data_IF_393353198757
#
_entry.id   IF_393353198757
#
_cell.length_a   1.000
_cell.length_b   1.000
_cell.length_c   1.000
_cell.angle_alpha   90.00
_cell.angle_beta   90.00
_cell.angle_gamma   90.00
#
_symmetry.space_group_name_H-M   'P 1'
#
loop_
_entity.id
_entity.type
_entity.pdbx_description
1 polymer ?
#
# COMPACT_ATOMS: atom_id res chain seq x y z
N UNK A 1 40.63 -34.75 -24.10
CA UNK A 1 40.49 -33.54 -23.84
C UNK A 1 38.95 -32.63 -24.40
N UNK A 2 38.07 -32.82 -23.69
CA UNK A 2 37.07 -32.01 -24.37
C UNK A 2 36.56 -30.98 -23.76
N UNK A 3 36.73 -29.44 -23.86
CA UNK A 3 36.55 -28.33 -22.79
C UNK A 3 34.88 -27.79 -22.76
N UNK A 4 33.84 -28.29 -22.20
CA UNK A 4 32.41 -27.64 -21.86
C UNK A 4 32.62 -26.52 -21.45
N UNK A 5 32.36 -25.31 -22.63
CA UNK A 5 32.16 -24.22 -22.02
C UNK A 5 30.95 -23.60 -21.59
N UNK A 6 31.06 -23.82 -20.09
CA UNK A 6 29.76 -23.55 -19.48
C UNK A 6 29.50 -21.81 -19.42
N UNK A 7 28.69 -21.72 -20.19
CA UNK A 7 27.74 -20.44 -20.53
C UNK A 7 26.87 -19.96 -19.36
N UNK A 8 27.58 -19.62 -18.50
CA UNK A 8 26.68 -18.63 -17.63
C UNK A 8 26.00 -17.46 -18.21
N UNK A 9 24.67 -17.70 -18.09
CA UNK A 9 23.24 -16.69 -18.23
C UNK A 9 22.98 -16.21 -17.22
N UNK A 10 23.64 -15.15 -17.25
CA UNK A 10 23.29 -14.00 -16.16
C UNK A 10 22.10 -13.35 -16.71
N UNK A 11 21.06 -14.19 -16.28
CA UNK A 11 19.71 -13.59 -16.46
C UNK A 11 19.47 -12.09 -15.53
N UNK A 12 19.64 -10.95 -16.37
CA UNK A 12 19.24 -9.97 -16.08
C UNK A 12 17.74 -9.50 -15.78
N UNK A 13 17.66 -9.59 -15.00
CA UNK A 13 16.17 -8.91 -14.88
C UNK A 13 15.47 -7.64 -14.78
N UNK A 14 15.57 -7.49 -16.39
CA UNK A 14 15.70 -6.06 -17.18
C UNK A 14 13.88 -5.80 -16.48
N UNK A 15 13.22 -5.14 -15.65
CA UNK A 15 12.08 -4.44 -15.20
C UNK A 15 11.57 -4.20 -17.13
N UNK A 16 10.67 -4.99 -17.55
CA UNK A 16 9.71 -4.68 -18.67
C UNK A 16 9.16 -2.68 -18.74
N UNK A 17 10.05 -2.17 -19.08
CA UNK A 17 9.08 -0.74 -19.23
C UNK A 17 8.02 -0.71 -20.01
N UNK A 18 7.09 -0.36 -19.96
CA UNK A 18 5.89 0.10 -20.92
C UNK A 18 5.89 1.33 -21.48
N UNK A 19 6.45 2.38 -20.42
CA UNK A 19 6.44 3.72 -21.21
C UNK A 19 6.99 4.60 -20.58
N UNK A 20 7.54 5.77 -20.79
CA UNK A 20 8.11 6.40 -20.01
C UNK A 20 7.49 7.48 -20.60
N UNK A 21 7.12 8.83 -19.45
CA UNK A 21 6.34 10.09 -20.29
C UNK A 21 6.87 11.07 -19.15
N UNK A 22 7.25 11.84 -20.16
CA UNK A 22 8.22 13.66 -19.39
C UNK A 22 6.63 14.74 -19.44
N UNK A 23 6.77 15.60 -18.73
CA UNK A 23 5.93 16.37 -18.79
C UNK A 23 6.21 17.89 -16.96
N UNK A 24 4.79 18.49 -17.22
CA UNK A 24 4.84 19.35 -16.02
C UNK A 24 3.57 19.39 -15.76
N UNK A 25 3.32 19.51 -14.28
CA UNK A 25 1.64 19.27 -13.47
C UNK A 25 1.60 20.31 -12.50
N UNK A 26 0.55 20.45 -11.91
CA UNK A 26 0.27 20.44 -10.02
C UNK A 26 1.22 19.06 -9.91
N UNK A 27 2.17 18.93 -8.75
CA UNK A 27 2.23 17.57 -8.14
C UNK A 27 1.94 17.91 -6.40
N UNK A 28 1.05 17.08 -6.32
CA UNK A 28 0.46 17.04 -5.07
C UNK A 28 1.46 15.43 -4.54
N UNK A 29 1.66 16.05 -2.98
CA UNK A 29 2.72 15.22 -2.41
C UNK A 29 1.88 15.12 -0.94
N UNK A 30 1.62 14.40 -0.45
CA UNK A 30 0.52 14.13 1.29
C UNK A 30 1.64 14.64 1.68
N UNK A 31 1.16 15.45 3.00
CA UNK A 31 1.52 16.52 4.04
C UNK A 31 2.40 17.75 4.01
N UNK A 32 2.63 18.00 2.37
CA UNK A 32 3.10 19.31 1.47
C UNK A 32 2.41 20.12 0.75
N UNK A 33 2.42 20.86 0.36
CA UNK A 33 2.46 22.29 -0.35
C UNK A 33 2.01 21.81 -1.45
N UNK A 34 0.91 21.96 -2.66
CA UNK A 34 1.24 21.13 -3.70
C UNK A 34 2.20 22.51 -4.68
N UNK A 35 3.25 21.70 -5.42
CA UNK A 35 3.83 22.85 -6.27
C UNK A 35 3.30 22.26 -7.94
N UNK A 36 3.68 23.40 -8.88
CA UNK A 36 3.84 23.14 -10.33
C UNK A 36 5.34 22.96 -10.58
N UNK A 37 5.41 21.55 -10.83
CA UNK A 37 6.59 21.24 -11.19
C UNK A 37 7.15 20.26 -12.49
N UNK A 38 8.22 19.75 -12.88
CA UNK A 38 8.03 18.83 -13.86
C UNK A 38 8.15 17.38 -12.92
N UNK A 39 7.93 16.35 -14.40
CA UNK A 39 7.72 14.99 -13.78
C UNK A 39 8.97 14.22 -15.47
N UNK A 40 9.03 13.30 -14.59
CA UNK A 40 9.72 12.12 -15.59
C UNK A 40 8.80 10.41 -15.02
N UNK A 41 7.53 10.18 -15.74
CA UNK A 41 7.20 8.99 -14.94
C UNK A 41 7.63 7.62 -15.94
N UNK A 42 7.64 6.42 -14.98
CA UNK A 42 7.52 5.43 -16.09
C UNK A 42 6.72 4.57 -15.11
N UNK A 43 6.20 4.09 -16.26
CA UNK A 43 5.17 3.02 -16.22
C UNK A 43 5.55 1.83 -16.33
N UNK A 44 5.22 0.80 -15.38
CA UNK A 44 5.49 -0.66 -15.56
C UNK A 44 4.94 -1.94 -15.87
N UNK A 45 5.03 -2.74 -16.98
CA UNK A 45 4.08 -3.71 -17.02
C UNK A 45 3.16 -4.81 -16.24
N UNK A 46 4.70 -4.76 -14.85
CA UNK A 46 3.60 -5.35 -14.06
C UNK A 46 4.28 -5.04 -12.81
N UNK A 47 3.63 -5.35 -11.19
CA UNK A 47 4.37 -4.79 -10.53
C UNK A 47 5.78 -4.82 -10.24
N UNK A 48 6.49 -3.38 -9.88
CA UNK A 48 7.96 -4.08 -9.87
C UNK A 48 8.73 -3.20 -8.64
N UNK A 49 9.13 -4.15 -8.00
CA UNK A 49 9.93 -4.44 -6.45
C UNK A 49 11.01 -3.26 -7.06
N UNK A 50 11.27 -2.21 -6.46
CA UNK A 50 12.46 -1.27 -6.69
C UNK A 50 13.51 -0.75 -5.86
N UNK A 51 14.53 -1.23 -5.38
CA UNK A 51 15.57 -0.60 -4.35
C UNK A 51 16.13 0.30 -4.30
N UNK A 52 16.44 0.79 -5.61
CA UNK A 52 17.32 2.18 -6.05
C UNK A 52 17.09 2.36 -7.58
N UNK A 53 17.08 3.68 -7.58
CA UNK A 53 16.71 4.51 -9.03
C UNK A 53 18.27 5.05 -9.23
N UNK A 54 18.82 4.63 -10.52
CA UNK A 54 19.86 5.43 -11.10
C UNK A 54 19.76 6.71 -12.09
N UNK A 55 19.37 7.92 -11.79
CA UNK A 55 18.83 9.32 -12.50
C UNK A 55 20.05 9.59 -13.33
N UNK A 56 20.22 9.35 -14.59
CA UNK A 56 21.65 10.43 -15.33
C UNK A 56 20.95 11.79 -16.17
N UNK A 57 21.66 12.37 -15.38
CA UNK A 57 21.27 13.63 -16.00
C UNK A 57 22.44 14.59 -16.69
N UNK A 58 21.83 15.21 -17.82
CA UNK A 58 22.74 16.43 -18.71
C UNK A 58 23.78 16.87 -17.56
N UNK A 59 23.12 17.62 -16.46
CA UNK A 59 23.00 18.54 -15.27
C UNK A 59 23.49 17.61 -14.52
N UNK A 60 24.73 16.92 -13.73
CA UNK A 60 25.11 15.62 -12.67
C UNK A 60 23.25 16.49 -11.24
N UNK A 61 22.67 16.11 -10.75
CA UNK A 61 22.34 16.16 -9.67
C UNK A 61 23.87 15.79 -8.82
N UNK A 62 23.76 17.54 -7.72
CA UNK A 62 24.33 17.43 -6.64
C UNK A 62 23.91 16.42 -5.23
N UNK A 63 22.82 16.53 -5.07
CA UNK A 63 22.15 16.06 -3.78
C UNK A 63 21.66 17.05 -3.58
N UNK A 64 21.63 18.53 -3.93
CA UNK A 64 21.22 19.57 -3.21
C UNK A 64 20.08 20.56 -3.95
N UNK A 65 19.20 19.07 -5.02
CA UNK A 65 18.34 19.73 -5.85
C UNK A 65 17.21 18.97 -5.31
N UNK A 66 16.24 19.62 -4.95
CA UNK A 66 15.05 18.74 -4.52
C UNK A 66 13.99 18.25 -5.51
N UNK A 67 14.22 17.20 -5.40
CA UNK A 67 13.52 16.05 -6.20
C UNK A 67 12.74 15.19 -5.27
N UNK A 68 11.51 14.51 -5.54
CA UNK A 68 10.81 14.06 -5.26
C UNK A 68 10.60 12.91 -6.11
N UNK A 69 10.79 11.51 -4.93
CA UNK A 69 10.75 10.38 -6.05
C UNK A 69 9.44 9.96 -5.61
N UNK A 70 8.45 9.93 -6.36
CA UNK A 70 6.88 9.38 -5.93
C UNK A 70 6.39 8.03 -6.44
N UNK A 71 5.92 7.15 -6.24
CA UNK A 71 5.50 5.80 -6.37
C UNK A 71 3.90 5.71 -5.93
N UNK A 72 3.26 4.94 -7.35
CA UNK A 72 2.09 4.22 -7.15
C UNK A 72 1.90 2.87 -7.24
N UNK A 73 1.56 1.78 -6.62
CA UNK A 73 1.35 0.19 -6.53
C UNK A 73 0.34 0.55 -7.81
N UNK A 74 -1.16 1.52 -7.63
CA UNK A 74 -1.54 1.12 -8.68
C UNK A 74 -1.65 2.19 -9.91
N UNK A 75 -2.80 1.75 -11.38
CA UNK A 75 -2.59 2.76 -12.21
C UNK A 75 -3.78 3.47 -11.81
N UNK A 76 -4.08 3.94 -11.02
CA UNK A 76 -5.16 4.96 -10.54
C UNK A 76 -4.91 5.53 -9.31
N UNK A 77 -3.92 4.92 -8.35
CA UNK A 77 -3.53 5.10 -6.66
C UNK A 77 -3.08 6.46 -6.37
N UNK A 78 -3.02 6.83 -5.08
CA UNK A 78 -2.71 7.85 -4.90
C UNK A 78 -0.59 7.82 -4.86
N UNK A 79 -0.31 8.93 -5.36
CA UNK A 79 1.32 8.85 -4.97
C UNK A 79 1.81 8.60 -3.59
N UNK A 80 2.36 8.02 -3.70
CA UNK A 80 3.20 7.94 -2.31
C UNK A 80 4.82 8.49 -2.66
N UNK A 81 5.56 9.18 -1.25
CA UNK A 81 6.93 9.38 -1.43
C UNK A 81 7.91 8.73 -0.97
N UNK A 82 8.56 8.34 -1.96
CA UNK A 82 9.71 7.26 -1.49
C UNK A 82 10.76 7.94 -0.84
N UNK A 83 11.24 7.50 0.32
CA UNK A 83 12.44 8.26 0.57
C UNK A 83 13.81 7.59 0.33
N UNK A 84 14.46 8.92 0.57
CA UNK A 84 16.06 8.18 -0.64
C UNK A 84 17.42 8.80 0.22
N UNK A 85 18.19 8.01 0.23
CA UNK A 85 19.24 8.82 0.65
C UNK A 85 20.12 8.90 -0.95
N UNK A 86 20.59 9.37 -1.40
CA UNK A 86 21.61 9.18 -2.67
C UNK A 86 23.00 9.26 -2.80
N UNK A 87 23.33 8.80 -3.50
CA UNK A 87 25.20 9.13 -3.75
C UNK A 87 25.17 9.31 -5.30
N UNK A 88 26.12 10.47 -5.46
CA UNK A 88 25.91 10.61 -7.32
C UNK A 88 24.55 10.31 -7.44
N UNK A 89 24.50 9.92 -8.98
CA UNK A 89 23.28 9.49 -9.54
C UNK A 89 22.62 9.15 -8.97
N UNK A 90 22.95 7.76 -8.00
CA UNK A 90 22.28 6.70 -7.55
C UNK A 90 21.21 6.84 -6.27
N UNK A 91 20.32 6.67 -6.37
CA UNK A 91 18.66 7.07 -5.29
C UNK A 91 18.55 5.66 -4.30
N UNK A 92 19.05 5.28 -3.53
CA UNK A 92 18.65 4.18 -2.71
C UNK A 92 17.60 4.52 -1.67
N UNK A 93 16.92 3.68 -1.85
CA UNK A 93 15.19 4.00 -1.27
C UNK A 93 15.93 3.21 0.31
N UNK A 94 14.76 4.25 1.13
CA UNK A 94 15.15 3.43 2.68
C UNK A 94 14.37 2.35 3.06
N UNK A 95 13.08 2.41 2.40
CA UNK A 95 12.69 0.96 2.13
C UNK A 95 12.30 0.59 0.69
N UNK A 96 12.32 -0.87 0.97
CA UNK A 96 11.97 -1.50 -0.95
C UNK A 96 10.04 -0.94 -1.11
N UNK A 97 9.81 -0.68 -2.50
CA UNK A 97 8.73 -0.13 -3.07
C UNK A 97 8.31 -1.13 -4.00
N UNK A 98 7.02 -1.38 -4.27
CA UNK A 98 6.32 -1.90 -4.75
C UNK A 98 5.85 -0.92 -5.82
N UNK A 99 6.31 -1.19 -7.18
CA UNK A 99 5.17 0.19 -8.01
C UNK A 99 5.03 -0.52 -9.43
N UNK A 100 3.95 -0.08 -9.51
CA UNK A 100 2.86 0.14 -10.82
C UNK A 100 3.62 1.09 -11.62
N UNK A 101 3.94 2.33 -11.20
CA UNK A 101 4.35 3.47 -11.49
C UNK A 101 5.15 4.52 -10.52
N UNK A 102 6.35 4.87 -11.17
CA UNK A 102 7.64 5.59 -10.74
C UNK A 102 7.66 7.18 -11.28
N UNK A 103 7.48 8.25 -10.36
CA UNK A 103 7.71 9.36 -11.05
C UNK A 103 9.01 10.57 -10.40
N UNK A 104 10.04 10.64 -10.66
CA UNK A 104 11.03 11.37 -10.60
C UNK A 104 10.41 13.15 -10.55
N UNK A 105 10.22 13.85 -9.58
CA UNK A 105 9.79 15.21 -9.77
C UNK A 105 10.55 16.17 -9.30
N UNK A 106 10.62 17.12 -9.99
CA UNK A 106 11.02 18.39 -9.41
C UNK A 106 10.35 20.00 -9.88
N UNK A 107 10.89 20.83 -8.65
CA UNK A 107 10.31 22.37 -8.90
C UNK A 107 11.33 22.83 -10.37
N UNK A 108 12.19 22.25 -10.73
CA UNK A 108 12.81 22.61 -11.50
C UNK A 108 12.97 21.21 -13.14
N UNK A 109 13.40 22.27 -14.13
CA UNK A 109 13.13 20.97 -15.41
C UNK A 109 14.65 20.21 -15.47
N UNK A 110 14.72 18.95 -15.25
CA UNK A 110 15.33 18.08 -14.93
C UNK A 110 16.08 17.43 -16.47
N UNK A 111 17.16 17.71 -16.99
CA UNK A 111 17.58 17.03 -18.66
C UNK A 111 17.95 15.58 -17.85
N UNK A 112 17.08 14.74 -17.76
CA UNK A 112 17.48 13.39 -17.62
C UNK A 112 17.41 12.65 -18.74
N UNK A 113 18.69 12.22 -19.42
CA UNK A 113 18.72 11.35 -19.94
C UNK A 113 18.77 9.82 -20.11
N UNK A 114 18.75 9.09 -18.71
CA UNK A 114 18.09 8.33 -18.51
C UNK A 114 17.90 7.45 -17.13
N UNK A 115 17.09 6.86 -16.84
CA UNK A 115 16.56 6.26 -15.54
C UNK A 115 16.02 4.88 -15.60
N UNK A 116 16.91 4.41 -14.78
CA UNK A 116 17.61 2.94 -14.29
C UNK A 116 16.50 2.72 -13.03
N UNK A 117 15.82 1.37 -12.72
CA UNK A 117 15.26 1.31 -11.77
C UNK A 117 16.70 -0.04 -11.68
N UNK A 118 16.56 0.01 -10.24
CA UNK A 118 16.92 -1.18 -9.49
C UNK A 118 16.19 -2.53 -9.30
N UNK A 119 15.98 -2.84 -9.43
CA UNK A 119 14.95 -4.67 -8.70
C UNK A 119 15.58 -4.57 -7.39
N UNK A 120 14.68 -5.20 -6.50
CA UNK A 120 14.92 -5.68 -5.39
C UNK A 120 15.87 -6.72 -5.18
N UNK A 121 16.45 -7.13 -4.60
CA UNK A 121 17.61 -8.50 -4.62
C UNK A 121 16.42 -9.56 -4.95
N UNK A 122 16.56 -10.79 -5.71
CA UNK A 122 15.88 -11.99 -5.89
C UNK A 122 15.59 -12.31 -4.72
N UNK A 123 14.95 -11.83 -3.91
CA UNK A 123 14.77 -12.45 -2.40
C UNK A 123 13.14 -12.17 -2.37
N UNK A 124 12.45 -13.17 -2.32
CA UNK A 124 11.08 -13.05 -1.89
C UNK A 124 10.66 -12.56 -0.92
N UNK A 125 9.56 -11.52 -1.46
CA UNK A 125 8.79 -11.17 -0.31
C UNK A 125 8.49 -11.90 0.83
N UNK A 126 9.08 -11.41 2.49
CA UNK A 126 8.96 -12.11 3.78
C UNK A 126 7.31 -12.32 3.56
N UNK A 127 7.23 -13.80 3.20
CA UNK A 127 5.97 -14.22 3.02
C UNK A 127 5.61 -13.81 4.57
N UNK A 128 4.41 -14.30 5.14
CA UNK A 128 4.46 -13.73 6.30
C UNK A 128 4.37 -14.68 7.39
N UNK A 129 5.57 -14.86 7.94
CA UNK A 129 6.21 -16.71 8.51
C UNK A 129 4.74 -16.79 9.23
N UNK A 130 4.82 -17.96 9.24
CA UNK A 130 3.56 -18.63 9.95
C UNK A 130 3.67 -18.66 11.25
N UNK A 131 5.19 -18.76 11.76
CA UNK A 131 5.12 -18.66 13.32
C UNK A 131 5.34 -17.13 13.80
N UNK A 132 5.59 -15.98 13.07
CA UNK A 132 5.05 -14.60 13.52
C UNK A 132 3.84 -14.23 13.78
N UNK A 133 2.88 -15.14 14.23
CA UNK A 133 1.31 -14.84 14.52
C UNK A 133 1.07 -13.34 14.45
N UNK A 134 0.89 -12.53 14.22
CA UNK A 134 -0.14 -11.43 14.42
C UNK A 134 0.96 -10.44 14.79
N UNK A 135 2.21 -10.02 14.48
CA UNK A 135 2.31 -8.62 14.30
C UNK A 135 3.54 -8.37 13.53
N UNK A 136 3.09 -7.51 12.65
CA UNK A 136 3.55 -6.72 11.53
C UNK A 136 4.62 -5.70 11.85
N UNK A 137 5.90 -5.71 11.47
CA UNK A 137 6.97 -5.04 11.75
C UNK A 137 7.22 -4.06 11.00
N UNK A 138 7.71 -2.98 10.38
CA UNK A 138 8.15 -1.93 9.65
C UNK A 138 9.65 -2.55 8.55
N UNK A 139 10.54 -3.35 9.95
CA UNK A 139 11.44 -3.57 9.14
C UNK A 139 11.75 -4.78 8.28
N UNK A 140 10.30 -5.85 8.52
CA UNK A 140 10.32 -6.54 7.51
C UNK A 140 9.50 -6.57 6.33
N UNK A 141 8.52 -5.00 6.03
CA UNK A 141 7.89 -4.94 4.94
C UNK A 141 9.08 -4.55 4.28
N UNK A 142 8.15 -5.02 2.71
CA UNK A 142 6.45 -5.31 2.33
C UNK A 142 6.60 -6.91 3.08
N UNK A 143 5.27 -7.20 3.22
CA UNK A 143 4.81 -8.34 3.41
C UNK A 143 3.85 -8.50 2.15
N UNK A 144 4.08 -10.44 2.16
CA UNK A 144 2.86 -10.79 0.82
C UNK A 144 2.57 -11.77 1.39
N UNK A 145 1.14 -11.24 1.85
CA UNK A 145 0.10 -13.06 2.45
C UNK A 145 0.35 -13.65 1.34
N UNK A 146 -0.05 -15.03 1.86
CA UNK A 146 -0.15 -16.48 1.31
C UNK A 146 -1.11 -17.18 1.65
N UNK A 147 -2.12 -17.02 2.58
CA UNK A 147 -3.44 -17.28 3.09
C UNK A 147 -4.52 -15.95 3.84
N UNK A 148 -5.24 -16.44 4.82
CA UNK A 148 -6.19 -15.36 4.97
C UNK A 148 -5.37 -14.81 6.68
N UNK A 149 -5.29 -13.83 6.76
CA UNK A 149 -5.56 -13.33 8.56
C UNK A 149 -6.08 -13.59 9.17
N UNK A 150 -6.54 -14.22 10.13
CA UNK A 150 -7.11 -15.14 10.89
C UNK A 150 -7.02 -14.55 12.22
N UNK A 151 -7.67 -13.57 12.54
CA UNK A 151 -7.67 -13.07 14.31
C UNK A 151 -8.90 -13.88 15.10
N UNK A 152 -8.49 -14.97 15.69
CA UNK A 152 -9.31 -15.78 16.72
C UNK A 152 -9.67 -14.61 17.85
N UNK A 153 -11.06 -15.36 18.23
CA UNK A 153 -11.30 -14.67 19.52
C UNK A 153 -10.39 -15.17 20.86
N UNK A 154 -10.15 -13.90 21.26
CA UNK A 154 -9.14 -13.66 22.49
C UNK A 154 -7.91 -13.31 22.08
N UNK A 155 -7.74 -14.13 20.83
CA UNK A 155 -6.31 -12.91 19.94
C UNK A 155 -6.06 -12.01 20.03
N UNK A 156 -4.93 -10.93 19.53
CA UNK A 156 -4.51 -9.68 19.25
C UNK A 156 -3.78 -9.91 18.14
N UNK A 157 -3.77 -8.86 17.12
CA UNK A 157 -2.77 -8.36 15.73
C UNK A 157 -2.46 -7.37 16.00
N UNK A 158 -1.24 -6.67 15.82
CA UNK A 158 -0.87 -5.30 15.37
C UNK A 158 -0.02 -5.12 13.96
N UNK A 159 0.09 -4.12 13.48
CA UNK A 159 0.59 -3.46 12.40
C UNK A 159 1.01 -2.47 12.70
N UNK A 160 1.99 -2.47 12.43
CA UNK A 160 3.19 -1.44 12.75
C UNK A 160 2.31 -0.11 11.48
N UNK A 161 3.28 1.53 12.17
CA UNK A 161 3.41 2.25 11.29
C UNK A 161 4.26 2.51 9.82
N UNK A 162 4.06 2.32 8.61
CA UNK A 162 4.50 2.09 7.44
C UNK A 162 4.51 0.63 6.82
N UNK A 163 4.24 -0.10 7.88
CA UNK A 163 4.04 -1.44 7.03
C UNK A 163 3.18 -1.33 5.91
N UNK A 164 3.64 -2.55 5.05
CA UNK A 164 2.78 -2.77 3.98
C UNK A 164 2.52 -4.40 3.53
N UNK A 165 1.32 -4.46 3.13
CA UNK A 165 0.36 -5.88 2.92
C UNK A 165 0.04 -6.76 1.94
N UNK A 166 0.37 -6.80 0.55
CA UNK A 166 -0.07 -7.27 -0.27
C UNK A 166 -0.59 -8.71 -0.28
N UNK A 167 -2.11 -8.89 -0.68
CA UNK A 167 -2.98 -9.90 -0.31
C UNK A 167 -2.83 -10.41 -2.13
N UNK A 168 -3.13 -11.47 -2.30
CA UNK A 168 -3.50 -12.71 -3.39
C UNK A 168 -4.69 -12.12 -3.61
N UNK A 169 -5.58 -12.79 -5.02
CA UNK A 169 -6.99 -13.03 -4.68
C UNK A 169 -7.15 -14.45 -3.44
N UNK A 170 -8.66 -14.34 -3.38
CA UNK A 170 -9.20 -14.88 -2.53
C UNK A 170 -8.76 -14.97 -0.78
N UNK A 171 -7.78 -14.26 -0.60
CA UNK A 171 -7.08 -13.63 0.95
C UNK A 171 -8.15 -12.63 1.48
N UNK A 172 -7.93 -12.49 2.68
CA UNK A 172 -8.49 -11.32 3.37
C UNK A 172 -8.55 -11.32 5.15
N UNK A 173 -8.61 -10.37 5.79
CA UNK A 173 -8.15 -10.33 7.10
C UNK A 173 -9.68 -10.47 7.91
N UNK A 174 -10.19 -11.60 8.40
CA UNK A 174 -10.81 -11.95 9.45
C UNK A 174 -10.74 -12.12 10.89
N UNK A 175 -11.52 -10.45 11.14
CA UNK A 175 -11.24 -10.53 12.83
C UNK A 175 -12.48 -10.87 13.50
N UNK A 176 -12.08 -11.67 14.63
CA UNK A 176 -12.53 -12.53 15.99
C UNK A 176 -12.12 -11.74 16.90
N UNK A 177 -11.28 -11.43 17.20
CA UNK A 177 -10.72 -10.74 18.28
C UNK A 177 -10.32 -9.78 18.13
N UNK A 178 -8.86 -9.29 18.17
CA UNK A 178 -8.59 -7.66 18.51
C UNK A 178 -7.49 -7.19 17.62
N UNK A 179 -7.63 -5.92 16.50
CA UNK A 179 -6.71 -5.50 15.35
C UNK A 179 -6.12 -4.49 15.61
N UNK A 180 -5.37 -3.71 15.95
CA UNK A 180 -4.45 -2.59 16.14
C UNK A 180 -3.72 -2.27 15.10
N UNK A 181 -4.08 -1.22 14.35
CA UNK A 181 -3.42 -0.76 12.91
C UNK A 181 -2.97 0.80 13.53
N UNK A 182 -1.14 0.85 13.39
CA UNK A 182 -1.23 1.83 14.49
C UNK A 182 -0.08 2.82 12.95
N UNK A 183 -0.49 3.37 12.18
CA UNK A 183 0.10 4.01 11.17
C UNK A 183 -0.04 5.73 11.72
N UNK A 184 0.84 6.03 11.14
CA UNK A 184 1.02 7.82 11.45
C UNK A 184 0.72 8.64 10.15
N UNK A 185 0.61 10.16 9.57
CA UNK A 185 0.64 10.64 8.90
C UNK A 185 1.96 10.71 8.00
N UNK A 186 2.80 10.50 8.97
CA UNK A 186 4.22 10.16 8.17
C UNK A 186 4.72 9.03 7.30
N UNK A 187 3.53 8.08 8.21
CA UNK A 187 3.75 6.80 7.82
C UNK A 187 2.77 5.63 8.02
N UNK A 188 1.63 5.77 6.96
CA UNK A 188 0.53 5.52 6.85
C UNK A 188 1.10 3.74 6.65
N UNK A 189 -0.17 3.02 6.97
CA UNK A 189 -0.36 1.82 7.24
C UNK A 189 -0.91 1.18 5.29
N UNK A 190 -0.65 0.27 4.89
CA UNK A 190 -0.99 -0.01 3.17
C UNK A 190 -1.61 -1.55 3.17
N UNK A 191 -2.90 -2.04 2.92
CA UNK A 191 -3.20 -3.06 2.61
C UNK A 191 -4.06 -3.16 1.31
N UNK A 192 -3.25 -3.73 0.55
CA UNK A 192 -3.88 -3.73 -0.76
C UNK A 192 -3.83 -4.96 -1.62
N UNK A 193 -4.72 -5.10 -3.24
CA UNK A 193 -4.24 -6.60 -3.90
C UNK A 193 -3.15 -6.36 -4.20
N UNK A 194 -2.22 -7.48 -4.50
CA UNK A 194 -1.07 -7.77 -4.86
C UNK A 194 -1.20 -7.51 -6.82
N UNK A 195 -2.33 -8.12 -7.02
CA UNK A 195 -2.85 -7.42 -8.70
C UNK A 195 -3.93 -6.59 -8.61
N UNK A 196 -4.53 -5.58 -9.48
CA UNK A 196 -5.04 -4.39 -9.49
C UNK A 196 -6.24 -5.72 -10.16
N UNK A 197 -6.04 -6.26 -11.23
CA UNK A 197 -7.64 -6.78 -12.02
C UNK A 197 -7.69 -7.77 -11.15
N UNK A 198 -6.94 -8.41 -10.41
CA UNK A 198 -7.74 -9.43 -9.20
C UNK A 198 -8.12 -9.29 -7.57
N UNK A 199 -9.20 -8.63 -7.81
CA UNK A 199 -9.42 -8.09 -5.79
C UNK A 199 -9.24 -8.88 -4.48
N UNK A 200 -8.93 -8.60 -3.98
CA UNK A 200 -8.45 -9.64 -3.00
C UNK A 200 -9.98 -9.35 -1.67
N UNK A 201 -10.39 -9.73 -0.54
CA UNK A 201 -11.62 -10.23 -0.16
C UNK A 201 -11.88 -9.10 0.45
N UNK A 202 -10.56 -8.23 1.05
CA UNK A 202 -11.17 -6.56 1.97
C UNK A 202 -10.56 -7.38 3.09
N UNK A 203 -11.55 -6.40 4.25
CA UNK A 203 -11.44 -7.00 6.15
C UNK A 203 -12.81 -6.84 6.23
N UNK A 204 -13.08 -7.78 7.20
CA UNK A 204 -14.06 -8.50 7.57
C UNK A 204 -14.06 -8.41 9.42
N UNK A 205 -14.68 -7.74 10.14
CA UNK A 205 -14.58 -7.63 11.22
C UNK A 205 -16.10 -8.10 11.91
N UNK A 206 -16.31 -9.02 12.73
CA UNK A 206 -16.77 -9.64 13.81
C UNK A 206 -16.73 -10.04 15.24
N UNK A 207 -16.48 -9.11 15.86
CA UNK A 207 -16.17 -9.07 17.10
C UNK A 207 -16.49 -8.64 18.25
N UNK A 208 -16.13 -9.22 19.57
CA UNK A 208 -16.74 -8.60 20.86
C UNK A 208 -16.04 -7.43 21.82
N UNK A 209 -14.52 -7.06 20.47
CA UNK A 209 -13.81 -6.47 21.64
C UNK A 209 -13.37 -5.09 20.32
N UNK A 210 -13.17 -3.29 20.60
CA UNK A 210 -12.94 -2.69 20.18
C UNK A 210 -11.90 -2.90 19.01
N UNK A 211 -11.49 -2.65 17.71
CA UNK A 211 -10.06 -2.47 16.83
C UNK A 211 -10.15 -1.50 17.02
N UNK A 212 -8.96 -0.60 15.98
CA UNK A 212 -8.54 0.77 16.15
C UNK A 212 -7.82 0.74 15.27
N UNK A 213 -8.12 1.13 14.27
CA UNK A 213 -7.35 1.75 12.91
C UNK A 213 -6.93 3.12 12.51
N UNK A 214 -6.23 3.20 12.57
CA UNK A 214 -5.01 4.98 12.29
C UNK A 214 -4.15 4.56 10.84
N UNK A 215 -4.36 6.28 10.49
CA UNK A 215 -4.07 6.14 9.00
C UNK A 215 -3.34 4.77 8.40
N UNK A 216 -4.47 4.34 8.31
CA UNK A 216 -4.55 2.93 6.63
C UNK A 216 -5.51 3.65 5.53
N UNK A 217 -4.37 2.96 5.09
CA UNK A 217 -5.13 2.69 3.67
C UNK A 217 -5.18 1.35 2.90
N UNK A 218 -6.80 1.23 2.52
CA UNK A 218 -6.99 0.10 1.98
C UNK A 218 -7.44 0.33 0.88
N UNK A 219 -7.03 -0.74 -0.36
CA UNK A 219 -7.11 -0.56 -2.04
C UNK A 219 -7.56 -2.20 -2.40
N UNK A 220 -7.96 -1.93 -3.39
CA UNK A 220 -8.47 -2.95 -4.51
C UNK A 220 -9.03 -4.54 -3.86
N UNK A 221 -9.78 -4.00 -3.38
CA UNK A 221 -10.40 -5.08 -2.51
C UNK A 221 -12.09 -5.19 -2.99
N UNK A 222 -12.74 -6.51 -3.14
CA UNK A 222 -14.31 -7.04 -3.01
C UNK A 222 -15.09 -6.10 -1.92
N UNK A 223 -15.06 -6.67 -0.34
CA UNK A 223 -15.64 -5.64 0.44
C UNK A 223 -15.43 -4.32 1.54
N UNK A 224 -14.00 -4.10 0.68
CA UNK A 224 -13.46 -2.66 1.78
C UNK A 224 -13.15 -3.11 2.90
N UNK A 225 -13.73 -2.51 3.94
CA UNK A 225 -13.74 -2.54 5.28
C UNK A 225 -15.24 -3.05 5.78
N UNK A 226 -15.61 -4.04 6.11
CA UNK A 226 -17.18 -4.61 6.45
C UNK A 226 -17.44 -4.98 8.39
N UNK A 227 -17.70 -3.86 8.97
CA UNK A 227 -18.17 -4.65 10.06
C UNK A 227 -19.43 -5.37 10.17
N UNK A 228 -19.47 -6.41 10.40
CA UNK A 228 -21.26 -7.10 10.76
C UNK A 228 -21.09 -8.11 11.48
N UNK A 229 -22.17 -8.68 12.74
CA UNK A 229 -22.36 -9.19 13.75
C UNK A 229 -20.91 -8.64 15.04
N UNK A 230 -20.91 -7.69 15.56
CA UNK A 230 -20.15 -7.05 15.47
C UNK A 230 -20.53 -6.00 17.10
N UNK A 231 -20.69 -6.37 18.01
CA UNK A 231 -21.50 -5.27 19.72
C UNK A 231 -20.00 -4.40 19.65
N UNK A 232 -19.07 -4.57 19.24
CA UNK A 232 -17.73 -3.48 19.59
C UNK A 232 -17.80 -3.07 18.25
N UNK A 233 -17.84 -1.68 17.82
CA UNK A 233 -17.25 -1.26 16.99
C UNK A 233 -15.84 -0.74 16.49
N UNK A 234 -14.81 -1.17 15.87
CA UNK A 234 -13.47 -0.52 15.61
C UNK A 234 -13.90 0.82 15.68
N UNK A 235 -12.70 1.94 15.88
CA UNK A 235 -12.77 3.33 16.21
C UNK A 235 -11.68 3.22 14.44
N UNK A 236 -12.00 4.20 13.40
CA UNK A 236 -11.79 4.60 12.81
C UNK A 236 -11.52 6.32 12.52
N UNK A 237 -9.77 6.28 12.26
CA UNK A 237 -9.15 7.94 12.19
C UNK A 237 -8.33 7.59 11.39
N UNK A 238 -8.12 8.86 10.07
CA UNK A 238 -7.81 8.36 9.28
C UNK A 238 -7.68 7.74 8.10
N UNK A 239 -8.83 6.76 8.25
CA UNK A 239 -8.93 6.02 7.29
C UNK A 239 -9.34 6.18 5.67
N UNK A 240 -9.02 5.35 4.70
CA UNK A 240 -9.02 5.91 3.33
C UNK A 240 -9.37 4.46 2.58
N UNK A 241 -10.16 4.07 2.12
CA UNK A 241 -10.83 3.29 0.96
C UNK A 241 -11.06 3.29 -0.10
N UNK A 242 -10.07 3.18 -0.96
CA UNK A 242 -9.31 3.56 -2.53
C UNK A 242 -10.05 2.70 -3.52
N UNK A 243 -10.75 2.82 -4.16
CA UNK A 243 -10.33 1.72 -5.72
C UNK A 243 -10.95 0.29 -5.14
N UNK A 244 -12.03 0.20 -4.71
CA UNK A 244 -12.38 -0.80 -3.90
C UNK A 244 -13.61 -1.19 -4.51
N UNK A 245 -14.46 -2.77 -4.49
CA UNK A 245 -16.19 -2.50 -5.12
C UNK A 245 -16.60 -2.00 -4.02
N UNK A 246 -16.21 -1.89 -2.45
CA UNK A 246 -17.47 -1.26 -1.35
C UNK A 246 -16.43 -0.41 -0.68
N UNK A 247 -16.77 0.64 -0.14
CA UNK A 247 -15.97 1.10 0.53
C UNK A 247 -16.06 0.84 2.10
N UNK A 248 -16.94 1.50 2.93
CA UNK A 248 -17.32 0.85 4.14
C UNK A 248 -18.55 0.27 4.12
N UNK A 249 -19.11 -0.94 5.06
CA UNK A 249 -19.95 -1.63 5.38
C UNK A 249 -19.99 -1.38 6.98
N UNK A 250 -21.26 -1.00 8.02
CA UNK A 250 -21.55 -1.46 8.78
C UNK A 250 -22.68 -2.33 8.48
N UNK A 251 -23.11 -3.49 9.31
CA UNK A 251 -23.90 -4.11 9.70
C UNK A 251 -24.38 -3.69 11.04
N UNK A 252 -25.38 -2.70 11.19
CA UNK A 252 -25.97 -2.81 13.07
C UNK A 252 -26.74 -4.01 12.97
N UNK A 253 -26.60 -4.69 13.94
CA UNK A 253 -27.53 -6.04 14.54
C UNK A 253 -28.22 -5.63 15.88
N UNK A 254 -29.10 -4.70 16.22
CA UNK A 254 -29.98 -4.50 16.71
C UNK A 254 -30.08 -5.80 17.75
N UNK A 255 -30.50 -7.10 17.15
CA UNK A 255 -30.12 -8.27 18.16
C UNK A 255 -29.15 -8.21 19.43
N UNK A 256 -27.79 -7.47 18.89
CA UNK A 256 -26.68 -7.62 20.08
C UNK A 256 -27.03 -6.82 21.40
N UNK A 257 -27.70 -6.46 21.79
CA UNK A 257 -27.82 -6.10 23.32
C UNK A 257 -28.07 -4.83 22.85
N UNK A 258 -28.24 -3.74 24.19
CA UNK A 258 -28.20 -2.38 24.85
C UNK A 258 -26.82 -2.10 24.92
N UNK A 259 -25.57 -2.55 25.29
CA UNK A 259 -23.84 -2.11 25.48
C UNK A 259 -23.18 -1.78 23.78
N UNK A 260 -23.84 -1.59 22.98
CA UNK A 260 -23.04 -1.40 21.10
C UNK A 260 -22.36 0.07 21.71
N UNK A 261 -21.17 -0.19 21.47
CA UNK A 261 -20.44 1.06 21.05
C UNK A 261 -20.82 1.63 20.04
N UNK A 262 -20.57 3.36 19.83
CA UNK A 262 -20.91 4.02 19.42
C UNK A 262 -20.18 3.61 18.17
N UNK A 263 -20.22 3.75 16.31
CA UNK A 263 -19.23 3.56 15.29
C UNK A 263 -19.02 5.00 15.54
N UNK A 264 -17.43 4.99 15.54
CA UNK A 264 -16.30 6.20 15.57
C UNK A 264 -15.74 6.33 14.21
N UNK A 265 -15.94 7.23 13.39
CA UNK A 265 -15.47 7.73 11.97
C UNK A 265 -14.97 8.91 11.77
N UNK A 266 -13.86 8.87 11.99
CA UNK A 266 -12.35 10.78 11.96
C UNK A 266 -11.81 10.49 10.66
N UNK A 267 -12.31 11.70 10.17
CA UNK A 267 -11.09 11.82 8.47
C UNK A 267 -11.09 10.99 7.86
N UNK A 268 -12.12 10.21 7.73
CA UNK A 268 -11.97 8.96 6.86
C UNK A 268 -12.87 9.34 5.50
N UNK A 269 -11.90 8.60 4.75
CA UNK A 269 -12.74 8.31 3.42
C UNK A 269 -13.05 7.45 2.49
N UNK A 270 -14.22 7.13 1.52
CA UNK A 270 -14.71 6.17 0.83
C UNK A 270 -14.09 6.88 -0.55
N UNK A 271 -13.37 6.69 -1.54
CA UNK A 271 -12.69 7.20 -2.54
C UNK A 271 -12.79 5.92 -3.86
N UNK A 272 -13.20 6.31 -5.05
CA UNK A 272 -13.09 5.80 -6.22
C UNK A 272 -13.59 4.09 -6.13
N UNK A 273 -14.70 4.24 -5.09
CA UNK A 273 -15.70 2.63 -4.77
C UNK A 273 -16.31 2.33 -6.37
N UNK A 274 -16.47 1.20 -6.37
CA UNK A 274 -17.55 0.78 -7.74
C UNK A 274 -18.86 0.62 -7.46
N UNK A 275 -19.12 0.08 -5.86
CA UNK A 275 -20.43 0.12 -5.53
C UNK A 275 -20.98 1.03 -4.65
N UNK A 276 -20.49 1.17 -3.53
CA UNK A 276 -21.01 1.74 -2.32
C UNK A 276 -19.30 2.35 -2.37
N UNK A 277 -19.75 3.93 -1.47
CA UNK A 277 -18.76 4.51 -0.44
C UNK A 277 -19.00 4.04 0.71
N UNK A 278 -19.84 4.47 1.91
CA UNK A 278 -20.41 4.40 2.82
C UNK A 278 -21.68 3.37 2.59
N UNK A 279 -22.18 2.03 3.55
CA UNK A 279 -23.05 1.63 3.69
C UNK A 279 -23.38 1.05 5.14
N UNK A 280 -24.53 1.42 5.73
CA UNK A 280 -25.18 1.51 7.15
C UNK A 280 -26.34 0.65 7.06
N UNK A 281 -26.26 -0.58 7.39
CA UNK A 281 -27.64 -1.74 7.37
C UNK A 281 -27.66 -1.12 8.87
N UNK A 282 -28.98 -1.01 9.52
CA UNK A 282 -29.91 -1.40 10.17
C UNK A 282 -30.77 -1.84 10.34
N UNK A 283 -31.24 -3.01 10.99
CA UNK A 283 -32.94 -3.49 10.76
C UNK A 283 -33.95 -2.08 11.76
N UNK A 284 -34.96 -2.32 10.65
CA UNK A 284 -35.79 -1.38 10.77
C UNK A 284 -36.79 -2.27 11.97
N UNK A 285 -37.16 -2.06 12.68
CA UNK A 285 -38.24 -2.67 13.85
C UNK A 285 -39.76 -2.44 13.00
N UNK A 286 -40.66 -3.13 12.85
CA UNK A 286 -42.15 -2.97 12.57
C UNK A 286 -43.16 -3.22 13.37
#
# INVERSE_FOLDING_TARGET
MLLRIFAFLITEAIASFLRVETGHRSIEIDGRDPYYGHYTRVVFTDQTCIRAVTIHCLVPLTGAEEIDLLYTNCENGQWRVAHYNNKEERFYLKEQIQAKQLSVTSRIPLSIVDLQVEPCSPGTFKQADPLEKHSFHLNNSPYQMTENLTIEKDEFASIEAGVQLFFPPNTGIFVYGTLYINGTDKKPVYLEAIDEKKPWIGMIISSETPSTFSYLNLSGSVYGITVKNSPAFPIFDHVVADSNQNGFTFDVDESIGSDETPIRVYKTSAVNSLQNGFTINGKVEN
#
